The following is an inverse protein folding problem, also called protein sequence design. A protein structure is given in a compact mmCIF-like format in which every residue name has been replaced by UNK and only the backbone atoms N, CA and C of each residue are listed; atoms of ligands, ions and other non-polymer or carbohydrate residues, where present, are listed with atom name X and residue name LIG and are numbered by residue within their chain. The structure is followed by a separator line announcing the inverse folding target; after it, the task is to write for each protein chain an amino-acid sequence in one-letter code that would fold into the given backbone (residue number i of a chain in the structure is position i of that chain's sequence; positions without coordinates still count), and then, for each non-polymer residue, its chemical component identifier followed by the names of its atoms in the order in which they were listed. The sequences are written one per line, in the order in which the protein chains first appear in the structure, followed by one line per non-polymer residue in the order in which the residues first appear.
data_IF_834276865384
#
_entry.id   IF_834276865384
#
_cell.length_a   1.000
_cell.length_b   1.000
_cell.length_c   1.000
_cell.angle_alpha   90.00
_cell.angle_beta   90.00
_cell.angle_gamma   90.00
#
_symmetry.space_group_name_H-M   'P 1'
#
loop_
_entity.id
_entity.type
_entity.pdbx_description
1 polymer ?
#
# COMPACT_ATOMS: atom_id res chain seq x y z
N UNK A 1 0.50 16.05 -1.66
CA UNK A 1 -1.00 15.95 -0.72
C UNK A 1 -1.80 16.56 0.09
N UNK A 2 -2.59 17.00 -0.04
CA UNK A 2 -3.87 17.69 0.52
C UNK A 2 -4.41 17.16 1.58
N UNK A 3 -4.82 17.68 3.00
CA UNK A 3 -6.22 17.09 4.04
C UNK A 3 -7.23 17.85 3.29
N UNK A 4 -8.11 16.67 3.16
CA UNK A 4 -9.55 17.50 2.34
C UNK A 4 -10.65 16.72 3.28
N UNK A 5 -11.95 16.95 3.35
CA UNK A 5 -13.25 16.70 4.09
C UNK A 5 -13.52 15.53 3.85
N UNK A 6 -14.45 14.70 4.54
CA UNK A 6 -15.17 13.81 3.71
C UNK A 6 -16.86 13.98 2.55
N UNK A 7 -16.97 15.21 2.91
CA UNK A 7 -18.06 15.79 2.21
C UNK A 7 -17.24 16.41 0.14
N UNK A 8 -15.86 16.49 0.40
CA UNK A 8 -15.25 16.94 -0.62
C UNK A 8 -14.64 16.13 -1.49
N UNK A 9 -14.20 14.84 -0.85
CA UNK A 9 -13.61 13.81 -1.36
C UNK A 9 -13.83 12.53 -0.21
N UNK A 10 -14.72 11.94 -0.22
CA UNK A 10 -15.42 10.49 0.91
C UNK A 10 -13.94 9.82 0.81
N UNK A 11 -13.92 9.65 2.30
CA UNK A 11 -13.10 8.77 2.88
C UNK A 11 -11.93 9.52 3.05
N UNK A 12 -11.70 11.08 3.12
CA UNK A 12 -10.97 12.25 3.36
C UNK A 12 -11.34 12.98 4.56
N UNK A 13 -10.23 13.22 5.89
CA UNK A 13 -10.09 13.87 6.71
C UNK A 13 -9.29 14.80 6.48
N UNK A 14 -10.05 16.15 7.54
CA UNK A 14 -8.80 16.92 7.66
C UNK A 14 -7.75 16.62 8.51
N UNK A 15 -6.44 17.32 8.59
CA UNK A 15 -5.68 17.34 9.66
C UNK A 15 -6.11 17.21 11.49
N UNK A 16 -6.30 16.55 12.04
CA UNK A 16 -6.82 16.63 13.51
C UNK A 16 -6.11 17.12 14.76
N UNK A 17 -4.64 17.07 14.21
CA UNK A 17 -3.93 17.14 15.04
C UNK A 17 -3.05 18.83 14.68
N UNK A 18 -2.93 19.18 13.55
CA UNK A 18 -2.15 20.54 13.43
C UNK A 18 -2.70 21.67 12.78
N UNK A 19 -4.25 21.08 12.14
CA UNK A 19 -4.60 21.57 11.33
C UNK A 19 -4.25 21.85 9.84
N UNK A 20 -3.23 20.88 9.44
CA UNK A 20 -2.36 21.58 8.24
C UNK A 20 -2.83 21.13 7.23
N UNK A 21 -3.18 21.77 5.95
CA UNK A 21 -3.92 21.96 4.43
C UNK A 21 -2.94 20.81 3.79
N UNK A 22 -1.69 21.11 3.84
CA UNK A 22 -0.77 19.55 2.74
C UNK A 22 -0.29 19.14 3.79
N UNK A 23 0.11 18.26 4.01
CA UNK A 23 1.18 17.38 4.52
C UNK A 23 2.62 17.62 4.19
N UNK A 24 3.24 18.48 3.21
CA UNK A 24 4.51 19.10 3.32
C UNK A 24 4.53 20.43 4.53
N UNK A 25 3.22 20.81 4.60
CA UNK A 25 3.30 21.80 5.69
C UNK A 25 3.70 21.19 6.75
N UNK A 26 3.49 20.08 7.21
CA UNK A 26 4.06 19.04 8.59
C UNK A 26 5.13 19.25 8.89
N UNK A 27 5.90 18.55 7.32
CA UNK A 27 7.60 18.38 7.19
C UNK A 27 8.18 19.62 7.86
N UNK A 28 7.78 20.94 6.85
CA UNK A 28 8.28 22.31 6.83
C UNK A 28 8.64 22.69 8.29
N UNK A 29 7.44 22.28 9.28
CA UNK A 29 7.05 22.84 10.71
C UNK A 29 7.95 22.07 11.19
N UNK A 30 8.64 21.04 11.23
CA UNK A 30 9.89 20.47 12.06
C UNK A 30 10.96 20.74 10.92
N UNK A 31 11.19 20.80 9.89
CA UNK A 31 12.33 20.88 9.31
C UNK A 31 12.05 22.05 7.85
N UNK A 32 12.28 23.28 8.26
CA UNK A 32 11.96 24.28 7.62
C UNK A 32 13.03 24.02 5.87
N UNK A 33 14.17 23.70 6.13
CA UNK A 33 15.01 23.69 5.50
C UNK A 33 14.79 21.96 4.66
N UNK A 34 14.15 21.53 5.01
CA UNK A 34 13.73 19.93 4.29
C UNK A 34 13.28 20.30 2.56
N UNK A 35 14.37 19.22 2.13
CA UNK A 35 14.23 19.15 0.28
C UNK A 35 13.93 17.72 -0.45
N UNK A 36 13.27 16.87 0.73
CA UNK A 36 13.30 15.66 -0.02
C UNK A 36 11.74 15.33 -0.30
N UNK A 37 11.35 14.16 -0.06
CA UNK A 37 9.78 13.99 -0.90
C UNK A 37 8.97 13.67 0.20
N UNK A 38 8.07 14.93 0.44
CA UNK A 38 6.56 14.73 1.40
C UNK A 38 5.77 13.61 1.21
N UNK A 39 6.33 12.60 1.69
CA UNK A 39 5.57 11.26 1.32
C UNK A 39 4.95 10.53 2.51
N UNK A 40 3.25 9.68 2.22
CA UNK A 40 2.85 8.87 3.46
C UNK A 40 3.57 7.16 3.32
N UNK A 41 2.95 6.71 4.29
CA UNK A 41 2.63 7.37 5.48
C UNK A 41 3.73 8.22 6.37
N UNK A 42 3.02 8.90 7.65
CA UNK A 42 3.79 9.46 8.40
C UNK A 42 3.40 9.44 10.02
N UNK A 43 4.19 8.58 10.61
CA UNK A 43 4.44 8.76 11.98
C UNK A 43 4.55 9.72 12.77
N UNK A 44 3.52 10.72 13.78
CA UNK A 44 3.78 12.01 14.10
C UNK A 44 3.75 11.48 15.82
N UNK A 45 4.45 12.10 16.92
CA UNK A 45 4.64 12.32 17.93
C UNK A 45 3.70 13.63 18.44
N UNK A 46 3.02 13.63 18.80
CA UNK A 46 1.74 14.68 19.30
C UNK A 46 2.38 15.26 20.60
N UNK A 47 3.13 14.52 21.35
CA UNK A 47 3.91 15.52 22.63
C UNK A 47 4.52 16.51 22.17
N UNK A 48 6.17 16.17 20.92
CA UNK A 48 6.74 16.80 21.14
C UNK A 48 6.96 17.44 19.92
N UNK A 49 5.51 17.45 18.92
CA UNK A 49 5.65 17.82 17.55
C UNK A 49 6.27 17.53 16.60
N UNK A 50 6.61 16.27 16.37
CA UNK A 50 7.84 15.58 15.62
C UNK A 50 7.09 14.53 14.57
N UNK A 51 8.54 14.28 13.41
CA UNK A 51 7.75 13.34 12.34
C UNK A 51 9.16 12.67 13.75
N UNK A 52 8.37 11.09 13.82
CA UNK A 52 8.58 9.82 14.82
C UNK A 52 9.36 8.66 13.19
N UNK A 53 8.88 8.56 12.16
CA UNK A 53 8.82 7.88 11.30
C UNK A 53 7.95 8.24 9.99
N UNK A 54 8.84 7.73 8.78
CA UNK A 54 7.90 7.79 7.41
C UNK A 54 8.51 6.69 6.39
N UNK A 55 8.63 5.65 6.89
CA UNK A 55 9.87 4.89 6.10
C UNK A 55 8.52 3.53 6.68
N UNK A 56 7.44 2.99 6.00
CA UNK A 56 6.26 2.07 5.94
C UNK A 56 6.95 0.85 6.64
N UNK A 57 7.83 0.19 5.74
CA UNK A 57 8.11 -1.14 6.25
C UNK A 57 8.68 -1.07 7.48
N UNK A 58 9.60 0.12 8.38
CA UNK A 58 10.01 0.19 9.62
C UNK A 58 8.85 0.92 10.72
N UNK A 59 7.79 1.10 10.54
CA UNK A 59 6.24 1.17 11.08
C UNK A 59 6.06 0.58 11.32
N UNK A 60 5.76 -0.15 10.01
CA UNK A 60 4.88 -1.84 10.25
C UNK A 60 5.26 -3.27 11.55
N UNK A 61 7.29 -3.04 11.54
CA UNK A 61 7.78 -4.28 12.15
C UNK A 61 7.62 -2.86 13.37
N UNK A 62 7.70 -1.74 14.18
CA UNK A 62 7.47 -0.96 15.06
C UNK A 62 6.36 -1.45 15.32
N UNK A 63 4.93 -1.30 14.85
CA UNK A 63 3.92 -1.66 15.64
C UNK A 63 3.35 -3.21 15.83
N UNK A 64 4.62 -4.16 15.13
CA UNK A 64 4.55 -5.43 15.11
C UNK A 64 4.82 -5.85 16.75
N UNK A 65 5.63 -5.41 17.38
CA UNK A 65 6.02 -5.70 18.55
C UNK A 65 6.41 -4.44 19.36
N UNK A 66 6.45 -3.59 19.31
CA UNK A 66 6.90 -2.31 20.33
C UNK A 66 5.82 -1.73 21.46
N UNK A 67 4.49 -2.49 21.01
CA UNK A 67 3.26 -2.49 21.76
C UNK A 67 2.75 -3.40 22.41
N UNK A 68 3.05 -4.71 22.56
CA UNK A 68 3.03 -5.97 22.70
C UNK A 68 2.12 -5.77 24.73
N UNK A 69 2.97 -5.11 24.92
CA UNK A 69 2.70 -4.82 26.80
C UNK A 69 1.13 -4.05 26.66
N UNK A 70 0.90 -3.52 25.45
CA UNK A 70 -0.27 -2.57 25.23
C UNK A 70 -1.45 -3.22 24.54
N UNK A 71 -0.97 -4.41 23.80
CA UNK A 71 -1.72 -4.72 22.81
C UNK A 71 -2.39 -5.94 23.04
N UNK A 72 -3.95 -6.34 22.63
CA UNK A 72 -5.15 -7.11 23.05
C UNK A 72 -4.57 -8.36 22.70
N UNK A 73 -3.39 -8.38 21.17
CA UNK A 73 -3.03 -10.26 21.19
C UNK A 73 -1.52 -9.73 20.62
N UNK A 74 -0.95 -9.96 21.78
CA UNK A 74 0.33 -9.58 22.19
C UNK A 74 1.53 -10.18 21.36
N UNK A 75 0.95 -11.78 21.34
CA UNK A 75 1.49 -13.20 21.00
C UNK A 75 1.30 -13.18 19.14
N UNK A 76 0.67 -12.50 18.97
CA UNK A 76 0.18 -11.87 17.09
C UNK A 76 1.95 -11.60 16.63
N UNK A 77 2.61 -11.92 15.67
CA UNK A 77 3.93 -12.01 15.68
C UNK A 77 3.56 -12.09 13.44
N UNK A 78 3.56 -10.52 13.12
CA UNK A 78 3.43 -11.24 11.42
C UNK A 78 4.81 -10.90 10.59
N UNK A 79 5.99 -10.73 11.73
CA UNK A 79 7.12 -10.81 11.37
C UNK A 79 8.22 -11.56 12.31
N UNK A 80 8.38 -12.94 12.36
CA UNK A 80 8.87 -14.05 12.64
C UNK A 80 10.00 -14.60 12.17
N UNK A 81 11.45 -14.16 13.15
CA UNK A 81 12.44 -14.68 12.90
C UNK A 81 13.23 -15.79 11.84
N UNK A 82 11.95 -16.85 11.89
CA UNK A 82 12.14 -18.24 10.75
C UNK A 82 11.72 -17.72 9.68
N UNK A 83 11.02 -16.67 9.39
CA UNK A 83 10.14 -16.56 8.31
C UNK A 83 10.94 -15.07 7.28
N UNK A 84 11.62 -14.54 8.24
CA UNK A 84 12.22 -13.33 8.08
C UNK A 84 12.81 -12.97 6.90
N UNK A 85 13.48 -14.33 5.95
CA UNK A 85 14.15 -14.35 4.97
C UNK A 85 13.49 -14.79 3.86
N UNK A 86 12.46 -15.06 3.82
CA UNK A 86 11.25 -15.33 2.82
C UNK A 86 10.90 -14.06 3.21
N UNK A 87 9.94 -13.39 4.00
CA UNK A 87 9.42 -12.41 3.77
C UNK A 87 10.14 -11.36 2.86
N UNK A 88 11.82 -10.83 3.42
CA UNK A 88 12.59 -10.10 2.71
C UNK A 88 12.66 -10.35 1.43
N UNK A 89 12.66 -11.67 0.57
CA UNK A 89 12.31 -11.98 -0.24
C UNK A 89 11.39 -11.45 -1.33
N UNK A 90 10.10 -11.92 -0.65
CA UNK A 90 9.23 -11.61 -1.11
C UNK A 90 8.68 -9.94 -1.44
N UNK A 91 9.30 -9.27 0.17
CA UNK A 91 8.96 -7.72 -0.41
C UNK A 91 10.06 -6.89 -1.42
N UNK A 92 11.20 -7.34 -1.67
CA UNK A 92 12.07 -7.37 -2.82
C UNK A 92 11.70 -7.58 -3.84
N UNK A 93 11.05 -8.88 -3.98
CA UNK A 93 10.12 -9.04 -5.04
C UNK A 93 9.00 -8.06 -5.70
N UNK A 94 8.08 -8.37 -4.84
CA UNK A 94 7.03 -7.13 -4.72
C UNK A 94 7.54 -5.33 -5.30
N UNK A 95 8.77 -5.42 -4.63
CA UNK A 95 9.00 -3.73 -5.03
C UNK A 95 9.64 -3.66 -6.24
N UNK A 96 10.31 -4.30 -6.49
CA UNK A 96 11.38 -4.40 -7.51
C UNK A 96 10.78 -4.58 -8.75
N UNK A 97 9.69 -5.34 -8.93
CA UNK A 97 8.79 -5.64 -10.00
C UNK A 97 7.38 -5.07 -9.96
N UNK A 98 7.01 -4.54 -8.85
CA UNK A 98 5.61 -3.93 -9.06
C UNK A 98 5.49 -2.42 -8.80
N UNK A 99 6.53 -2.02 -7.59
CA UNK A 99 6.39 -0.68 -7.18
C UNK A 99 7.13 0.18 -8.28
N UNK A 100 8.50 -0.09 -8.78
CA UNK A 100 9.59 0.67 -9.45
C UNK A 100 9.10 0.22 -11.20
N UNK A 101 8.09 -0.18 -11.15
CA UNK A 101 7.80 0.19 -12.27
C UNK A 101 7.77 1.67 -13.00
N UNK A 102 8.85 2.15 -13.62
CA UNK A 102 8.46 3.70 -14.33
C UNK A 102 7.36 3.50 -15.53
N UNK A 103 6.89 4.85 -15.53
CA UNK A 103 6.18 5.16 -16.42
C UNK A 103 6.66 5.10 -17.99
N UNK A 104 5.96 5.19 -18.56
CA UNK A 104 6.55 5.03 -19.86
C UNK A 104 7.43 4.41 -20.63
N UNK A 105 8.13 3.34 -20.49
CA UNK A 105 9.12 2.69 -20.94
C UNK A 105 8.55 0.66 -19.73
N UNK A 106 7.11 0.70 -20.19
CA UNK A 106 6.51 -1.12 -19.95
C UNK A 106 8.01 -2.12 -20.68
N UNK A 107 8.85 -2.10 -20.48
CA UNK A 107 9.71 -2.99 -20.82
C UNK A 107 9.12 -4.57 -20.94
N UNK A 108 8.79 -5.13 -22.35
CA UNK A 108 8.37 -6.50 -22.29
C UNK A 108 9.03 -6.98 -21.19
N UNK A 109 9.84 -7.56 -20.85
CA UNK A 109 11.19 -8.11 -19.84
C UNK A 109 10.23 -7.77 -18.08
N UNK A 110 10.47 -6.60 -17.79
CA UNK A 110 9.56 -6.37 -16.55
C UNK A 110 8.06 -6.85 -16.79
N UNK A 111 7.58 -6.80 -17.79
CA UNK A 111 5.77 -7.45 -17.56
C UNK A 111 6.07 -8.69 -17.05
N UNK A 112 7.07 -9.50 -18.36
CA UNK A 112 7.51 -10.65 -17.85
C UNK A 112 7.38 -11.00 -16.31
N UNK A 113 8.55 -10.43 -15.74
CA UNK A 113 8.77 -10.36 -14.64
C UNK A 113 8.06 -10.68 -13.59
N UNK A 114 6.83 -9.57 -13.91
CA UNK A 114 5.61 -9.29 -12.76
C UNK A 114 4.73 -10.15 -13.13
N UNK A 115 4.25 -10.81 -14.54
CA UNK A 115 3.97 -12.03 -14.93
C UNK A 115 4.33 -13.54 -13.94
N UNK A 116 5.48 -13.62 -13.81
CA UNK A 116 6.08 -14.97 -13.67
C UNK A 116 5.96 -15.18 -12.35
N UNK A 117 6.52 -13.97 -11.42
CA UNK A 117 6.17 -13.89 -10.20
C UNK A 117 4.47 -13.46 -9.99
N UNK A 118 3.58 -13.63 -10.13
CA UNK A 118 2.15 -13.16 -9.76
C UNK A 118 2.03 -14.88 -10.29
N UNK A 119 2.18 -15.95 -10.61
CA UNK A 119 2.13 -17.42 -11.39
C UNK A 119 3.24 -17.91 -9.99
N UNK A 120 4.14 -17.97 -9.68
CA UNK A 120 4.59 -18.10 -8.50
C UNK A 120 3.72 -18.34 -7.36
N UNK A 121 3.59 -16.97 -6.98
CA UNK A 121 2.51 -16.79 -6.16
C UNK A 121 1.44 -17.47 -5.89
N UNK A 122 0.51 -17.61 -7.12
CA UNK A 122 -0.59 -18.21 -7.12
C UNK A 122 -0.60 -19.80 -6.73
N UNK A 123 0.97 -20.42 -7.60
CA UNK A 123 1.31 -21.52 -7.10
C UNK A 123 1.60 -22.09 -5.70
N UNK A 124 2.05 -20.76 -5.31
CA UNK A 124 2.67 -20.75 -3.80
C UNK A 124 1.48 -21.03 -2.79
N UNK A 125 -0.07 -20.04 -3.03
CA UNK A 125 -0.75 -20.12 -2.49
C UNK A 125 -1.65 -21.54 -2.60
N UNK A 126 -1.26 -22.15 -3.82
CA UNK A 126 -1.92 -23.61 -3.86
C UNK A 126 -1.53 -24.57 -3.27
N UNK A 127 0.06 -24.36 -2.48
CA UNK A 127 0.28 -25.14 -1.79
C UNK A 127 0.10 -24.93 -0.41
N UNK A 128 -0.13 -24.01 0.27
CA UNK A 128 0.11 -23.27 1.15
C UNK A 128 -1.22 -22.58 1.92
N UNK A 129 -1.90 -23.44 3.05
CA UNK A 129 -3.22 -22.48 3.91
C UNK A 129 -2.97 -21.47 4.31
N UNK A 130 -1.55 -21.05 4.23
CA UNK A 130 -1.60 -19.45 4.79
C UNK A 130 -1.11 -18.10 3.87
N UNK A 131 -1.87 -17.45 4.23
CA UNK A 131 -1.94 -15.97 3.57
C UNK A 131 -0.57 -15.19 3.60
N UNK A 132 -0.52 -15.18 2.41
CA UNK A 132 0.50 -13.67 1.62
C UNK A 132 0.47 -12.83 1.77
N UNK A 133 0.29 -11.89 2.62
CA UNK A 133 0.34 -10.50 2.52
C UNK A 133 1.17 -9.47 1.54
N UNK A 134 0.12 -8.51 0.28
CA UNK A 134 0.15 -7.71 -0.30
C UNK A 134 -0.42 -7.16 -1.10
N UNK A 135 -0.84 -6.22 -1.24
CA UNK A 135 -1.60 -5.47 -2.11
C UNK A 135 -1.43 -4.98 -3.46
N UNK A 136 -1.89 -5.15 -4.47
CA UNK A 136 -1.63 -4.76 -5.75
C UNK A 136 -2.34 -4.52 -6.92
N UNK A 137 -2.24 -3.08 -6.95
CA UNK A 137 -3.01 -2.06 -8.40
C UNK A 137 -1.44 -1.57 -9.03
N UNK A 138 -1.59 -2.84 -10.41
CA UNK A 138 -0.57 -2.47 -11.42
C UNK A 138 -1.57 -2.49 -12.96
N UNK A 139 -1.05 -2.20 -13.71
CA UNK A 139 -1.40 -1.78 -15.22
C UNK A 139 -0.60 -3.00 -16.11
N UNK A 140 -0.86 -4.43 -15.53
CA UNK A 140 -0.47 -5.49 -16.47
C UNK A 140 -1.94 -5.91 -17.35
N UNK A 141 -1.18 -5.87 -18.39
CA UNK A 141 -2.57 -5.76 -19.62
C UNK A 141 -2.11 -7.23 -20.35
N UNK A 142 -1.52 -8.32 -19.41
CA UNK A 142 -0.61 -10.13 -20.07
C UNK A 142 -1.25 -10.64 -19.47
N UNK A 143 -1.60 -10.71 -17.62
CA UNK A 143 -2.61 -11.29 -16.88
C UNK A 143 -3.39 -10.47 -15.94
N UNK A 144 -4.46 -10.79 -15.49
CA UNK A 144 -5.85 -9.98 -15.03
C UNK A 144 -5.28 -10.98 -13.40
N UNK A 145 -5.53 -10.23 -12.38
CA UNK A 145 -5.27 -10.86 -10.78
C UNK A 145 -6.75 -11.46 -10.49
N UNK A 146 -7.59 -11.52 -11.44
CA UNK A 146 -8.68 -11.97 -11.27
C UNK A 146 -8.61 -13.38 -11.90
N UNK A 147 -7.73 -13.49 -12.76
CA UNK A 147 -7.73 -14.65 -13.51
C UNK A 147 -6.20 -16.31 -12.46
N UNK A 148 -6.21 -15.39 -11.85
CA UNK A 148 -5.78 -16.72 -10.52
C UNK A 148 -5.99 -16.94 -9.41
N UNK A 149 -6.78 -17.83 -9.26
CA UNK A 149 -7.38 -18.68 -8.35
C UNK A 149 -7.20 -18.53 -7.25
N UNK A 150 -6.05 -19.17 -6.72
CA UNK A 150 -5.75 -19.00 -5.89
C UNK A 150 -5.32 -17.29 -4.74
N UNK A 151 -4.43 -16.90 -5.47
CA UNK A 151 -4.65 -15.54 -5.29
C UNK A 151 -5.82 -14.75 -5.06
N UNK A 152 -6.92 -14.73 -6.15
CA UNK A 152 -8.21 -14.38 -5.64
C UNK A 152 -8.47 -15.06 -4.57
N UNK A 153 -8.68 -16.14 -4.00
CA UNK A 153 -8.89 -16.55 -2.78
C UNK A 153 -8.19 -16.05 -1.70
N UNK A 154 -7.27 -15.90 -1.81
CA UNK A 154 -5.94 -14.76 -0.55
C UNK A 154 -6.68 -13.88 -0.45
N UNK A 155 -6.76 -12.95 -1.48
CA UNK A 155 -7.77 -11.82 -1.29
C UNK A 155 -8.91 -11.63 -0.43
N UNK A 156 -9.61 -12.14 -0.91
CA UNK A 156 -11.02 -12.31 -0.80
C UNK A 156 -11.27 -12.73 1.14
N UNK A 157 -9.74 -13.33 1.66
CA UNK A 157 -9.90 -14.16 2.53
C UNK A 157 -9.51 -12.94 3.79
N UNK A 158 -8.02 -11.85 3.26
CA UNK A 158 -8.10 -10.98 3.67
C UNK A 158 -8.68 -9.72 3.47
N UNK A 159 -9.39 -9.52 2.52
CA UNK A 159 -10.85 -8.68 2.94
C UNK A 159 -11.49 -9.03 3.92
N UNK A 160 -12.16 -10.07 4.05
CA UNK A 160 -12.70 -10.71 4.71
C UNK A 160 -12.46 -10.81 6.66
N UNK A 161 -10.87 -10.36 6.77
CA UNK A 161 -10.78 -9.89 8.17
C UNK A 161 -10.86 -8.59 8.85
N UNK A 162 -11.25 -8.82 9.84
CA UNK A 162 -11.88 -8.11 11.00
C UNK A 162 -11.19 -6.25 10.74
N UNK A 163 -12.16 -5.16 10.00
CA UNK A 163 -11.67 -4.09 9.96
C UNK A 163 -10.74 -4.07 8.76
N UNK A 164 -10.42 -4.90 7.98
CA UNK A 164 -9.77 -4.76 6.76
C UNK A 164 -10.17 -4.33 5.82
N UNK A 165 -11.12 -4.26 5.05
CA UNK A 165 -12.51 -4.28 4.26
C UNK A 165 -12.57 -2.45 4.24
N UNK A 166 -12.53 -1.63 5.56
CA UNK A 166 -12.97 -0.69 5.89
C UNK A 166 -11.90 0.39 5.29
N UNK A 167 -10.02 -0.57 5.36
CA UNK A 167 -9.61 0.51 4.80
C UNK A 167 -9.33 0.51 4.03
N UNK A 168 -9.49 -0.38 2.49
CA UNK A 168 -9.49 -0.32 1.28
C UNK A 168 -10.42 0.91 0.37
N UNK A 169 -10.45 1.78 0.08
CA UNK A 169 -10.97 2.59 -0.61
C UNK A 169 -10.44 2.69 -1.95
N UNK A 170 -11.51 1.78 -3.02
CA UNK A 170 -10.83 1.74 -4.28
C UNK A 170 -10.67 3.10 -5.24
N UNK A 171 -11.74 4.18 -5.05
CA UNK A 171 -12.23 5.45 -5.77
C UNK A 171 -10.54 5.96 -5.35
N UNK A 172 -10.39 6.34 -3.93
CA UNK A 172 -9.10 6.56 -4.09
C UNK A 172 -7.87 6.33 -4.23
N UNK A 173 -7.84 5.54 -4.93
CA UNK A 173 -6.74 4.04 -5.63
C UNK A 173 -6.67 4.70 -6.61
N UNK A 174 -8.08 5.08 -7.18
CA UNK A 174 -7.88 4.44 -9.15
C UNK A 174 -7.84 6.45 -9.36
N UNK A 175 -8.64 7.45 -8.24
CA UNK A 175 -7.97 8.62 -8.12
C UNK A 175 -6.72 9.22 -8.45
N UNK A 176 -6.09 8.53 -7.25
CA UNK A 176 -4.01 8.39 -6.86
C UNK A 176 -3.58 8.03 -8.44
N UNK A 177 -3.73 7.15 -8.93
CA UNK A 177 -3.24 6.30 -10.00
C UNK A 177 -3.45 6.90 -11.09
N UNK A 178 -4.81 7.20 -11.91
CA UNK A 178 -5.48 7.84 -12.93
C UNK A 178 -5.26 9.46 -12.81
N UNK A 179 -5.23 10.03 -12.13
CA UNK A 179 -5.29 11.74 -12.18
C UNK A 179 -3.82 12.32 -12.30
N UNK A 180 -3.09 11.35 -12.36
CA UNK A 180 -1.29 11.74 -12.88
C UNK A 180 -1.24 12.27 -13.82
N UNK A 181 -1.13 13.64 -14.11
CA UNK A 181 -1.01 14.36 -15.15
C UNK A 181 0.27 14.04 -16.63
N UNK A 182 1.51 13.23 -15.34
CA UNK A 182 2.22 12.93 -16.92
C UNK A 182 2.02 11.86 -17.74
N UNK A 183 0.85 10.80 -17.71
CA UNK A 183 0.28 9.32 -18.31
C UNK A 183 -0.87 9.87 -18.61
N UNK A 184 -1.92 10.86 -17.92
CA UNK A 184 -3.12 10.84 -18.03
C UNK A 184 -3.56 12.25 -18.33
N UNK A 185 -2.97 13.25 -19.43
CA UNK A 185 -3.63 14.70 -19.41
C UNK A 185 -4.65 15.18 -18.69
N UNK A 186 -5.74 14.30 -19.51
CA UNK A 186 -6.81 14.58 -19.44
C UNK A 186 -8.01 14.04 -18.38
N UNK A 187 -6.68 13.19 -17.39
CA UNK A 187 -7.06 13.17 -15.81
C UNK A 187 -8.44 12.17 -15.83
N UNK A 188 -8.90 11.48 -16.98
CA UNK A 188 -9.84 10.60 -16.98
C UNK A 188 -9.58 9.05 -15.88
N UNK A 189 -10.63 9.18 -15.53
CA UNK A 189 -10.41 8.05 -14.50
C UNK A 189 -11.67 6.88 -15.15
N UNK A 190 -10.93 5.57 -15.65
CA UNK A 190 -12.35 4.32 -16.49
C UNK A 190 -12.89 4.02 -15.34
N UNK A 191 -14.15 3.71 -16.19
CA UNK A 191 -15.58 3.56 -15.51
C UNK A 191 -14.47 1.66 -14.41
N UNK A 192 -13.66 1.16 -15.16
CA UNK A 192 -13.45 -0.50 -15.08
C UNK A 192 -14.40 -1.32 -15.95
N UNK A 193 -13.63 -2.60 -15.56
CA UNK A 193 -14.81 -3.61 -16.33
C UNK A 193 -15.72 -4.79 -15.43
N UNK A 194 -16.26 -3.82 -14.85
CA UNK A 194 -17.22 -4.09 -14.21
C UNK A 194 -16.63 -4.87 -12.77
N UNK A 195 -15.21 -4.92 -12.91
CA UNK A 195 -14.87 -5.81 -11.58
C UNK A 195 -15.03 -5.06 -10.37
N UNK A 196 -15.74 -5.62 -9.39
CA UNK A 196 -15.73 -5.14 -8.33
C UNK A 196 -15.27 -6.16 -7.41
N UNK A 197 -14.02 -4.88 -6.30
CA UNK A 197 -13.55 -5.90 -5.01
C UNK A 197 -14.56 -6.87 -4.65
N UNK A 198 -14.28 -7.85 -4.18
CA UNK A 198 -15.69 -8.76 -3.13
C UNK A 198 -15.80 -8.24 -1.93
#
# INVERSE_FOLDING_TARGET
LAFSTDDKIPGCSPDPVMNAKLLRDLYLSVCPAYKGIFSVPMLWDRKTGEIVNNESLDIMQMFNSNWNDLAKNPQLNLYPDDATAQIEKWFSTTQDNFLKAPGDAFHEEKANQVKDALVELDGILGKSKHDIVSVLLFRINHIFVRDLPNVMRWIKDILNLPGIRNVVCVEHIKGMTFTKKAYNPNGIIPLGNGFTLP
#
